data_IF_453316722041
#
_entry.id   IF_453316722041
#
_cell.length_a   1.000
_cell.length_b   1.000
_cell.length_c   1.000
_cell.angle_alpha   90.00
_cell.angle_beta   90.00
_cell.angle_gamma   90.00
#
_symmetry.space_group_name_H-M   'P 1'
#
loop_
_entity.id
_entity.type
_entity.pdbx_description
1 polymer ?
#
# COMPACT_ATOMS: atom_id res chain seq x y z
N UNK A 1 -28.27 21.46 88.63
CA UNK A 1 -28.71 22.11 87.01
C UNK A 1 -27.74 21.31 85.95
N UNK A 2 -28.62 20.40 85.09
CA UNK A 2 -27.89 19.52 84.34
C UNK A 2 -27.41 20.00 82.83
N UNK A 3 -26.17 20.48 82.66
CA UNK A 3 -25.32 20.68 81.25
C UNK A 3 -24.69 19.52 80.99
N UNK A 4 -25.26 18.34 81.04
CA UNK A 4 -24.67 16.91 80.28
C UNK A 4 -25.41 16.49 79.22
N UNK A 5 -26.61 16.59 79.00
CA UNK A 5 -27.64 16.44 78.05
C UNK A 5 -27.65 16.76 76.92
N UNK A 6 -26.45 17.91 76.55
CA UNK A 6 -26.73 18.25 74.62
C UNK A 6 -25.17 18.19 74.44
N UNK A 7 -24.23 17.57 74.81
CA UNK A 7 -23.04 16.78 74.30
C UNK A 7 -23.37 15.05 73.50
N UNK A 8 -24.22 14.35 74.22
CA UNK A 8 -24.80 13.32 73.63
C UNK A 8 -24.97 13.00 72.00
N UNK A 9 -25.98 14.05 72.19
CA UNK A 9 -27.28 14.53 71.16
C UNK A 9 -26.40 14.99 69.88
N UNK A 10 -25.04 16.04 69.85
CA UNK A 10 -24.69 16.41 68.60
C UNK A 10 -23.66 15.23 68.52
N UNK A 11 -22.97 14.30 69.05
CA UNK A 11 -22.25 13.41 68.48
C UNK A 11 -23.19 12.17 67.84
N UNK A 12 -24.14 11.65 68.12
CA UNK A 12 -24.87 10.65 67.31
C UNK A 12 -25.22 11.62 65.95
N UNK A 13 -25.85 12.39 65.87
CA UNK A 13 -25.77 13.37 64.79
C UNK A 13 -24.40 13.25 64.06
N UNK A 14 -23.18 13.50 64.12
CA UNK A 14 -22.46 13.34 63.27
C UNK A 14 -21.75 12.21 63.00
N UNK A 15 -22.17 11.61 64.13
CA UNK A 15 -22.17 9.84 63.47
C UNK A 15 -22.85 9.25 62.53
N UNK A 16 -24.04 9.54 62.19
CA UNK A 16 -25.29 9.24 61.70
C UNK A 16 -24.83 10.05 59.93
N UNK A 17 -24.30 11.35 60.19
CA UNK A 17 -23.75 12.06 58.91
C UNK A 17 -22.56 11.41 58.15
N UNK A 18 -21.79 11.01 58.72
CA UNK A 18 -20.07 10.44 59.05
C UNK A 18 -20.66 9.22 58.15
N UNK A 19 -21.13 8.11 58.93
CA UNK A 19 -21.87 7.27 58.07
C UNK A 19 -22.84 7.33 56.98
N UNK A 20 -24.19 8.25 56.57
CA UNK A 20 -24.61 8.64 55.45
C UNK A 20 -23.57 8.59 54.20
N UNK A 21 -22.10 9.57 54.52
CA UNK A 21 -21.50 9.89 53.47
C UNK A 21 -20.49 8.75 52.97
N UNK A 22 -20.19 8.27 53.97
CA UNK A 22 -19.34 6.83 54.01
C UNK A 22 -20.30 6.02 52.68
N UNK A 23 -21.57 5.66 53.25
CA UNK A 23 -22.56 4.57 52.19
C UNK A 23 -22.73 5.05 50.67
N UNK A 24 -22.69 6.93 50.83
CA UNK A 24 -22.92 7.17 49.23
C UNK A 24 -21.72 7.08 48.80
N UNK A 25 -20.37 7.44 49.42
CA UNK A 25 -18.87 7.16 48.73
C UNK A 25 -18.80 5.52 48.26
N UNK A 26 -19.57 4.94 49.15
CA UNK A 26 -19.10 3.44 49.11
C UNK A 26 -19.98 2.52 47.74
N UNK A 27 -21.14 3.30 47.79
CA UNK A 27 -21.99 2.81 46.39
C UNK A 27 -21.46 3.52 45.15
N UNK A 28 -21.15 4.77 45.15
CA UNK A 28 -20.22 5.60 44.05
C UNK A 28 -19.06 4.60 43.61
N UNK A 29 -18.26 4.52 44.41
CA UNK A 29 -17.21 3.52 43.93
C UNK A 29 -17.60 2.01 43.51
N UNK A 30 -18.51 1.39 44.02
CA UNK A 30 -19.12 0.00 43.33
C UNK A 30 -19.51 0.52 41.87
N UNK A 31 -20.30 1.46 42.09
CA UNK A 31 -21.05 1.91 40.21
C UNK A 31 -19.70 1.97 39.72
N UNK A 32 -18.30 2.59 39.94
CA UNK A 32 -17.63 3.04 39.16
C UNK A 32 -16.60 1.95 38.54
N UNK A 33 -16.44 1.17 39.86
CA UNK A 33 -15.81 -0.87 39.25
C UNK A 33 -16.48 -1.10 38.46
N UNK A 34 -17.80 -1.41 38.89
CA UNK A 34 -19.29 -2.09 37.77
C UNK A 34 -18.54 -1.47 36.52
N UNK A 35 -18.27 -0.43 35.85
CA UNK A 35 -18.48 0.41 35.10
C UNK A 35 -16.94 0.20 33.79
N UNK A 36 -15.82 0.67 35.20
CA UNK A 36 -14.61 -0.24 34.61
C UNK A 36 -14.51 -1.87 34.02
N UNK A 37 -15.18 -2.58 34.94
CA UNK A 37 -14.88 -4.02 34.63
C UNK A 37 -15.87 -3.77 33.31
N UNK A 38 -17.00 -3.72 32.64
CA UNK A 38 -17.87 -3.78 31.51
C UNK A 38 -17.37 -2.67 30.27
N UNK A 39 -16.09 -1.61 30.43
CA UNK A 39 -15.34 -1.03 29.40
C UNK A 39 -14.11 -1.97 29.66
N UNK A 40 -13.30 -2.58 29.99
CA UNK A 40 -12.63 -3.52 30.21
C UNK A 40 -12.39 -5.20 29.41
N UNK A 41 -13.84 -5.53 29.82
CA UNK A 41 -14.68 -6.75 28.54
C UNK A 41 -14.72 -6.22 27.46
N UNK A 42 -15.68 -4.89 27.55
CA UNK A 42 -15.92 -4.99 26.04
C UNK A 42 -14.33 -4.57 25.35
N UNK A 43 -13.55 -3.68 25.83
CA UNK A 43 -12.81 -3.39 24.85
C UNK A 43 -11.64 -4.90 24.76
N UNK A 44 -11.23 -5.71 25.18
CA UNK A 44 -11.11 -7.23 24.77
C UNK A 44 -12.08 -7.85 24.06
N UNK A 45 -12.93 -7.73 24.50
CA UNK A 45 -13.58 -8.36 23.01
C UNK A 45 -13.51 -7.83 21.79
N UNK A 46 -13.64 -6.64 21.76
CA UNK A 46 -13.10 -5.84 20.32
C UNK A 46 -11.92 -6.08 20.00
N UNK A 47 -10.70 -5.97 20.91
CA UNK A 47 -9.66 -6.84 20.61
C UNK A 47 -9.47 -7.70 19.67
N UNK A 48 -10.11 -9.13 20.68
CA UNK A 48 -10.19 -10.39 20.26
C UNK A 48 -11.35 -10.50 19.00
N UNK A 49 -12.13 -9.95 18.68
CA UNK A 49 -12.88 -9.89 17.17
C UNK A 49 -12.03 -8.96 16.14
N UNK A 50 -10.98 -8.41 16.39
CA UNK A 50 -10.40 -7.67 15.83
C UNK A 50 -9.01 -8.54 14.93
N UNK A 51 -8.51 -9.32 16.03
CA UNK A 51 -7.81 -9.90 16.13
C UNK A 51 -8.27 -11.53 15.28
N UNK A 52 -9.24 -11.77 15.47
CA UNK A 52 -10.27 -12.83 14.27
C UNK A 52 -10.69 -12.20 12.99
N UNK A 53 -10.96 -10.81 13.00
CA UNK A 53 -10.97 -10.30 11.21
C UNK A 53 -9.70 -10.37 10.63
N UNK A 54 -8.56 -10.06 11.35
CA UNK A 54 -6.90 -10.12 10.86
C UNK A 54 -6.94 -11.80 10.51
N UNK A 55 -6.80 -12.98 11.11
CA UNK A 55 -6.71 -14.06 11.38
C UNK A 55 -7.38 -14.08 9.64
N UNK A 56 -8.41 -13.72 9.70
CA UNK A 56 -9.35 -14.12 8.27
C UNK A 56 -8.93 -13.67 6.85
N UNK A 57 -8.14 -12.79 7.12
CA UNK A 57 -7.29 -11.83 6.22
C UNK A 57 -5.77 -12.88 5.94
N UNK A 58 -4.67 -13.50 6.90
CA UNK A 58 -4.21 -14.14 6.65
C UNK A 58 -4.82 -15.60 5.94
N UNK A 59 -5.99 -15.99 6.17
CA UNK A 59 -6.47 -17.14 5.52
C UNK A 59 -6.96 -16.92 4.14
N UNK A 60 -7.19 -15.61 3.68
CA UNK A 60 -7.41 -14.82 2.51
C UNK A 60 -6.08 -14.95 1.99
N UNK A 61 -4.79 -14.55 2.00
CA UNK A 61 -3.89 -14.53 1.70
C UNK A 61 -3.43 -15.73 1.23
N UNK A 62 -3.80 -16.78 2.07
CA UNK A 62 -3.00 -17.95 1.05
C UNK A 62 -4.65 -18.88 0.37
N UNK A 63 -5.17 -18.17 0.19
CA UNK A 63 -6.48 -18.50 -0.91
C UNK A 63 -6.10 -17.87 -1.84
N UNK A 64 -5.29 -16.42 -1.94
CA UNK A 64 -4.84 -16.03 -3.04
C UNK A 64 -3.58 -16.32 -3.49
N UNK A 65 -2.86 -16.60 -2.71
CA UNK A 65 -1.90 -17.49 -3.28
C UNK A 65 -1.87 -18.50 -3.87
N UNK A 66 -2.76 -19.66 -3.16
CA UNK A 66 -3.15 -21.09 -3.69
C UNK A 66 -3.71 -20.65 -5.58
N UNK A 67 -4.75 -19.47 -5.72
CA UNK A 67 -4.95 -19.11 -7.20
C UNK A 67 -3.83 -18.63 -7.92
N UNK A 68 -3.19 -17.87 -7.25
CA UNK A 68 -2.28 -17.61 -7.70
C UNK A 68 -1.16 -18.56 -8.58
N UNK A 69 -0.33 -19.67 -7.63
CA UNK A 69 0.02 -20.67 -7.97
C UNK A 69 -0.37 -22.09 -8.99
N UNK A 70 -2.18 -21.77 -8.75
CA UNK A 70 -2.89 -22.87 -9.20
C UNK A 70 -3.15 -22.79 -10.75
N UNK A 71 -4.38 -23.84 -11.01
CA UNK A 71 -4.75 -23.45 -12.17
C UNK A 71 -6.16 -22.26 -12.41
N UNK A 72 -6.44 -22.20 -12.94
CA UNK A 72 -7.38 -21.06 -13.47
C UNK A 72 -8.91 -21.32 -12.88
N UNK A 73 -8.93 -22.84 -12.82
CA UNK A 73 -10.13 -23.81 -12.66
C UNK A 73 -10.12 -24.19 -11.26
N UNK A 74 -8.57 -23.88 -10.30
CA UNK A 74 -8.57 -24.30 -8.98
C UNK A 74 -10.09 -23.67 -7.98
N UNK A 75 -10.06 -24.39 -6.76
CA UNK A 75 -11.47 -24.18 -6.10
C UNK A 75 -11.12 -22.84 -5.15
N UNK A 76 -9.45 -22.88 -5.24
CA UNK A 76 -9.61 -21.31 -4.85
C UNK A 76 -9.78 -20.01 -5.85
N UNK A 77 -9.28 -20.09 -6.70
CA UNK A 77 -9.89 -19.55 -8.06
C UNK A 77 -11.03 -18.96 -7.79
N UNK A 78 -11.81 -20.35 -8.07
CA UNK A 78 -13.70 -20.41 -8.53
C UNK A 78 -14.21 -19.48 -7.13
N UNK A 79 -13.66 -19.84 -5.90
CA UNK A 79 -14.14 -19.56 -4.57
C UNK A 79 -13.78 -17.91 -4.53
N UNK A 80 -13.09 -17.32 -5.16
CA UNK A 80 -12.61 -15.60 -5.45
C UNK A 80 -13.58 -15.16 -6.08
N UNK A 81 -13.74 -15.75 -7.67
CA UNK A 81 -14.76 -15.47 -8.34
C UNK A 81 -16.34 -15.23 -8.25
N UNK A 82 -16.44 -15.78 -6.97
CA UNK A 82 -17.91 -16.13 -6.49
C UNK A 82 -18.01 -14.80 -5.52
N UNK A 83 -17.29 -14.25 -5.14
CA UNK A 83 -17.24 -13.00 -4.17
C UNK A 83 -18.19 -13.06 -2.69
N UNK A 84 -17.77 -14.71 -2.46
CA UNK A 84 -18.73 -15.06 -0.58
C UNK A 84 -18.01 -14.78 0.00
N UNK A 85 -19.30 -14.77 1.68
CA UNK A 85 -18.41 -14.69 2.34
C UNK A 85 -17.34 -15.62 2.88
N UNK A 86 -17.68 -16.98 2.37
CA UNK A 86 -17.27 -18.71 2.19
C UNK A 86 -16.29 -18.75 1.35
N UNK A 87 -15.61 -17.97 1.22
CA UNK A 87 -14.40 -18.02 0.33
C UNK A 87 -13.15 -18.56 0.56
N UNK A 88 -13.02 -18.73 1.95
CA UNK A 88 -11.68 -19.69 3.00
C UNK A 88 -12.45 -20.73 2.90
N UNK A 89 -13.54 -21.41 3.28
CA UNK A 89 -14.02 -22.90 2.84
C UNK A 89 -14.15 -23.02 1.64
N UNK A 90 -14.58 -22.68 0.56
CA UNK A 90 -14.42 -23.11 -0.36
C UNK A 90 -13.48 -22.94 -1.19
N UNK A 91 -12.27 -22.79 -0.76
CA UNK A 91 -10.94 -22.75 -1.38
C UNK A 91 -10.26 -24.27 -0.64
N UNK A 92 -11.15 -24.42 0.36
CA UNK A 92 -10.51 -25.68 1.41
C UNK A 92 -9.03 -25.46 1.87
N UNK A 93 -9.25 -23.68 2.32
CA UNK A 93 -8.14 -23.81 3.18
C UNK A 93 -8.57 -23.84 4.95
N UNK A 94 -9.81 -23.51 4.98
CA UNK A 94 -10.03 -23.69 6.56
C UNK A 94 -11.22 -24.92 6.55
N UNK A 95 -11.47 -26.01 7.44
CA UNK A 95 -12.54 -26.46 7.80
C UNK A 95 -13.89 -25.49 8.23
N UNK A 96 -14.66 -25.83 7.45
CA UNK A 96 -15.74 -25.54 7.67
C UNK A 96 -17.14 -26.23 8.91
N UNK A 97 -16.92 -25.69 9.98
CA UNK A 97 -18.09 -25.97 10.56
C UNK A 97 -19.31 -25.73 10.34
N UNK A 98 -20.44 -25.94 10.08
CA UNK A 98 -22.02 -25.86 9.08
C UNK A 98 -22.57 -24.42 8.93
N UNK A 99 -21.71 -23.20 9.70
CA UNK A 99 -21.76 -22.05 8.53
C UNK A 99 -20.82 -21.50 8.04
N UNK A 100 -20.98 -20.22 7.42
CA UNK A 100 -19.58 -19.60 7.15
C UNK A 100 -18.50 -19.15 8.11
N UNK A 101 -19.07 -19.40 9.44
CA UNK A 101 -17.65 -19.32 10.20
C UNK A 101 -16.66 -19.90 10.58
N UNK A 102 -15.33 -20.00 10.93
CA UNK A 102 -14.40 -20.22 11.06
C UNK A 102 -13.58 -19.60 12.17
N UNK A 103 -14.07 -21.08 13.46
CA UNK A 103 -13.76 -20.76 14.36
C UNK A 103 -12.20 -20.81 14.84
N UNK A 104 -11.27 -19.84 15.40
CA UNK A 104 -10.05 -19.73 15.76
C UNK A 104 -9.85 -20.61 16.93
N UNK A 105 -9.04 -21.41 17.25
CA UNK A 105 -8.59 -22.29 18.28
C UNK A 105 -7.37 -21.26 18.89
N UNK A 106 -7.69 -21.37 20.17
CA UNK A 106 -6.81 -21.13 21.05
C UNK A 106 -6.15 -22.21 21.65
N UNK A 107 -4.81 -22.86 21.26
CA UNK A 107 -3.82 -24.01 22.02
C UNK A 107 -5.22 -25.13 22.54
N UNK A 108 -5.95 -25.59 21.97
CA UNK A 108 -6.19 -26.89 22.27
C UNK A 108 -7.40 -26.84 23.15
N UNK A 109 -8.15 -25.61 23.48
CA UNK A 109 -9.77 -25.37 23.60
C UNK A 109 -10.62 -25.73 23.00
N UNK A 110 -11.52 -26.21 23.52
CA UNK A 110 -12.76 -26.59 22.46
C UNK A 110 -13.56 -25.68 21.48
N UNK A 111 -13.70 -25.64 20.48
CA UNK A 111 -14.32 -24.59 19.86
C UNK A 111 -15.32 -23.83 20.82
N UNK A 112 -15.96 -24.53 20.84
CA UNK A 112 -17.44 -24.00 22.40
C UNK A 112 -16.79 -23.20 23.78
N UNK A 113 -15.27 -22.92 23.76
CA UNK A 113 -15.11 -21.64 24.85
C UNK A 113 -15.77 -20.42 24.85
N UNK A 114 -15.84 -19.99 26.17
CA UNK A 114 -17.23 -19.04 26.36
C UNK A 114 -16.89 -17.29 25.60
N UNK A 115 -15.62 -17.34 24.82
CA UNK A 115 -15.39 -16.57 24.31
C UNK A 115 -15.57 -15.96 23.18
N UNK A 116 -16.52 -17.63 22.03
CA UNK A 116 -16.68 -17.45 20.72
C UNK A 116 -16.28 -16.78 19.75
N UNK A 117 -14.41 -17.02 19.81
CA UNK A 117 -14.21 -15.84 19.01
C UNK A 117 -14.13 -16.79 17.50
N UNK A 118 -14.36 -16.02 16.43
CA UNK A 118 -14.01 -16.85 15.35
C UNK A 118 -14.21 -15.57 13.64
N UNK A 119 -14.03 -15.82 12.59
CA UNK A 119 -14.34 -14.78 11.71
C UNK A 119 -15.33 -15.45 11.00
N UNK A 120 -16.34 -14.60 10.45
CA UNK A 120 -17.51 -15.47 10.19
C UNK A 120 -17.93 -14.47 8.59
N UNK A 121 -17.17 -14.06 7.65
CA UNK A 121 -16.82 -13.69 6.63
C UNK A 121 -15.86 -12.97 6.05
N UNK A 122 -15.00 -13.96 4.99
CA UNK A 122 -14.16 -13.29 4.16
C UNK A 122 -14.51 -13.07 2.84
N UNK A 123 -14.90 -12.22 1.94
CA UNK A 123 -14.79 -11.72 0.48
C UNK A 123 -13.59 -11.17 0.48
N UNK A 124 -13.07 -11.55 -1.10
CA UNK A 124 -11.90 -11.32 -1.93
C UNK A 124 -12.14 -10.62 -3.02
N UNK A 125 -11.81 -9.27 -3.38
CA UNK A 125 -12.11 -8.63 -4.48
C UNK A 125 -10.73 -9.01 -5.28
N UNK A 126 -10.84 -9.63 -6.55
CA UNK A 126 -9.57 -9.85 -7.03
C UNK A 126 -8.98 -8.71 -7.93
N UNK A 127 -10.07 -8.16 -8.34
CA UNK A 127 -9.87 -6.92 -9.35
C UNK A 127 -10.10 -5.77 -8.59
N UNK A 128 -9.07 -4.65 -8.59
CA UNK A 128 -8.79 -3.14 -7.97
C UNK A 128 -9.31 -2.32 -8.93
N UNK A 129 -9.08 -0.95 -8.36
CA UNK A 129 -9.14 0.14 -9.24
C UNK A 129 -7.84 0.62 -9.54
N UNK A 130 -7.12 0.39 -8.16
CA UNK A 130 -6.04 1.08 -8.10
C UNK A 130 -5.11 0.24 -7.20
N UNK A 131 -3.70 0.53 -7.75
CA UNK A 131 -2.88 0.07 -6.37
C UNK A 131 -1.86 0.88 -5.58
N UNK A 132 -1.89 1.10 -4.31
CA UNK A 132 -1.14 1.97 -3.15
C UNK A 132 0.02 1.08 -2.90
N UNK A 133 1.39 2.03 -2.71
CA UNK A 133 2.25 1.58 -1.84
C UNK A 133 2.75 2.62 -1.75
N UNK A 134 3.36 2.75 -0.26
CA UNK A 134 4.51 3.50 0.42
C UNK A 134 6.00 3.24 0.38
N UNK A 135 6.62 4.26 -0.52
CA UNK A 135 7.77 4.44 -1.00
C UNK A 135 8.97 4.88 -0.34
N UNK A 136 9.96 4.50 -0.05
CA UNK A 136 11.05 5.39 1.08
C UNK A 136 11.60 5.79 0.14
N UNK A 137 12.71 6.62 0.11
CA UNK A 137 13.81 7.55 -0.54
C UNK A 137 15.08 6.33 -1.01
N UNK A 138 15.06 6.15 -2.09
CA UNK A 138 15.53 5.07 -3.08
C UNK A 138 15.56 3.69 -3.22
N UNK A 139 14.44 3.73 -2.92
CA UNK A 139 13.38 2.28 -2.73
C UNK A 139 12.83 2.14 -4.57
N UNK A 140 12.82 1.27 -4.73
CA UNK A 140 12.22 0.75 -6.31
C UNK A 140 10.67 -0.10 -5.60
N UNK A 141 9.64 -0.03 -5.94
CA UNK A 141 8.81 -1.19 -6.41
C UNK A 141 8.32 -1.60 -7.70
N UNK A 142 8.74 -3.06 -7.85
CA UNK A 142 7.78 -3.77 -8.80
C UNK A 142 6.22 -3.74 -8.54
N UNK A 143 5.76 -3.23 -10.05
CA UNK A 143 4.23 -3.29 -9.49
C UNK A 143 3.90 -4.41 -11.24
N UNK A 144 2.90 -5.07 -10.97
CA UNK A 144 2.72 -6.10 -12.09
C UNK A 144 1.52 -5.26 -12.70
N UNK A 145 1.62 -4.86 -14.46
CA UNK A 145 0.64 -4.72 -14.88
C UNK A 145 -0.19 -5.25 -15.59
N UNK A 146 -1.13 -6.33 -14.85
CA UNK A 146 -2.12 -7.19 -15.42
C UNK A 146 -3.35 -6.29 -15.05
N UNK A 147 -4.37 -6.08 -16.33
CA UNK A 147 -5.35 -5.46 -16.42
C UNK A 147 -6.48 -6.26 -17.00
N UNK A 148 -7.53 -5.88 -16.88
CA UNK A 148 -8.82 -6.89 -16.96
C UNK A 148 -8.89 -6.44 -18.51
N UNK A 149 -8.65 -5.31 -18.91
CA UNK A 149 -8.99 -4.82 -20.49
C UNK A 149 -7.87 -4.35 -21.15
N UNK A 150 -7.69 -4.49 -22.55
CA UNK A 150 -6.73 -3.34 -23.11
C UNK A 150 -6.62 -1.96 -22.76
N UNK A 151 -5.48 -1.48 -22.80
CA UNK A 151 -5.24 -0.22 -22.33
C UNK A 151 -3.57 0.03 -22.62
N UNK A 152 -3.98 1.56 -23.12
CA UNK A 152 -2.29 1.90 -23.36
C UNK A 152 -2.35 3.28 -22.57
N UNK A 153 -2.87 3.42 -21.12
CA UNK A 153 -2.49 4.91 -20.48
C UNK A 153 -2.26 4.30 -18.88
N UNK A 154 -1.79 4.93 -18.36
CA UNK A 154 -1.65 4.12 -16.82
C UNK A 154 -1.33 6.00 -15.79
N UNK A 155 -2.35 5.73 -14.95
CA UNK A 155 -2.16 6.94 -14.20
C UNK A 155 -1.39 6.75 -13.47
N UNK A 156 -0.61 7.81 -13.02
CA UNK A 156 0.46 7.48 -11.59
C UNK A 156 -0.05 8.91 -10.68
N UNK A 157 -0.36 8.86 -9.48
CA UNK A 157 -0.32 9.99 -8.20
C UNK A 157 0.14 9.52 -7.38
N UNK A 158 1.03 10.57 -6.83
CA UNK A 158 1.80 10.39 -5.78
C UNK A 158 1.90 11.63 -5.10
N UNK A 159 2.16 11.58 -3.64
CA UNK A 159 2.07 12.67 -2.61
C UNK A 159 0.73 12.82 -1.86
N UNK A 160 0.25 12.57 -0.83
CA UNK A 160 -0.50 12.59 -0.34
C UNK A 160 -0.70 14.14 0.66
N UNK A 161 -1.92 14.07 0.43
CA UNK A 161 -2.42 15.10 1.91
C UNK A 161 -2.21 14.90 2.37
N UNK A 162 -0.80 15.50 3.27
CA UNK A 162 -0.62 15.88 5.02
C UNK A 162 -1.10 17.27 5.41
N UNK A 163 -1.36 17.17 6.53
CA UNK A 163 -1.56 18.62 7.25
C UNK A 163 -0.88 19.46 6.96
N UNK A 164 0.32 19.42 5.76
CA UNK A 164 1.01 20.59 5.39
C UNK A 164 0.91 20.55 3.73
N UNK A 165 0.98 21.87 3.51
CA UNK A 165 0.93 22.33 2.19
C UNK A 165 1.99 22.03 1.42
N UNK A 166 2.66 21.12 0.37
CA UNK A 166 3.59 20.94 -0.12
C UNK A 166 4.58 21.97 -0.45
N UNK A 167 5.73 22.46 -0.25
CA UNK A 167 6.49 23.00 -0.95
C UNK A 167 7.27 22.66 -2.47
N UNK A 168 6.64 23.08 -3.48
CA UNK A 168 6.87 23.29 -4.57
C UNK A 168 8.08 23.43 -5.15
N UNK A 169 8.93 22.56 -5.56
CA UNK A 169 10.44 23.32 -6.48
C UNK A 169 10.38 24.36 -6.87
N UNK A 170 11.10 25.32 -6.57
CA UNK A 170 11.54 26.72 -7.27
C UNK A 170 10.50 26.88 -8.75
N UNK A 171 9.65 27.45 -9.02
CA UNK A 171 9.26 27.93 -10.39
C UNK A 171 10.12 28.51 -11.24
N UNK A 172 11.61 28.98 -10.20
CA UNK A 172 12.16 30.12 -10.95
C UNK A 172 13.07 29.22 -12.01
N UNK A 173 13.43 27.74 -11.60
CA UNK A 173 14.19 27.08 -12.50
C UNK A 173 13.59 26.34 -14.16
N UNK A 174 14.18 27.31 -14.44
CA UNK A 174 13.77 27.59 -16.12
C UNK A 174 14.31 26.10 -17.02
N UNK A 175 15.46 25.40 -16.55
CA UNK A 175 15.81 24.59 -16.79
C UNK A 175 15.49 23.25 -16.77
N UNK A 176 14.49 22.32 -17.47
CA UNK A 176 14.26 21.58 -17.37
C UNK A 176 14.76 20.30 -16.73
N UNK A 177 16.04 19.95 -17.24
CA UNK A 177 17.07 19.20 -17.63
C UNK A 177 17.72 19.46 -16.26
N UNK A 178 17.93 20.40 -15.36
CA UNK A 178 18.91 20.75 -14.00
C UNK A 178 18.32 19.86 -13.12
N UNK A 179 18.70 18.68 -12.44
CA UNK A 179 18.38 18.33 -11.45
C UNK A 179 18.79 18.68 -10.33
N UNK A 180 18.32 19.32 -9.12
CA UNK A 180 19.19 19.43 -7.82
C UNK A 180 19.72 18.71 -7.45
N UNK A 181 21.05 19.38 -6.33
CA UNK A 181 21.51 18.10 -6.08
C UNK A 181 20.54 17.55 -4.66
N UNK A 182 20.88 16.52 -4.10
CA UNK A 182 20.02 15.39 -2.93
C UNK A 182 19.66 16.50 -1.76
N UNK A 183 20.82 17.48 -1.62
CA UNK A 183 20.62 18.12 -0.27
C UNK A 183 19.79 19.65 0.03
N UNK A 184 19.70 19.85 -1.78
CA UNK A 184 18.69 21.00 -2.17
C UNK A 184 17.29 20.88 -2.43
N UNK A 185 17.39 19.55 -2.39
CA UNK A 185 15.83 19.22 -2.37
C UNK A 185 15.26 19.84 -1.45
N UNK A 186 13.99 20.35 -1.42
CA UNK A 186 13.33 20.91 -0.02
C UNK A 186 12.78 19.50 0.39
N UNK A 187 12.62 19.74 1.77
CA UNK A 187 12.31 18.59 2.64
C UNK A 187 10.26 18.32 2.53
N UNK A 188 9.81 19.41 2.06
CA UNK A 188 8.65 19.34 1.71
C UNK A 188 8.12 18.97 0.15
N UNK A 189 9.37 19.14 -0.62
CA UNK A 189 8.97 19.19 -1.74
C UNK A 189 8.90 17.52 -2.11
N UNK A 190 7.40 17.56 -3.14
CA UNK A 190 7.02 15.91 -3.53
C UNK A 190 8.45 15.16 -4.65
N UNK A 191 8.28 14.20 -3.95
CA UNK A 191 9.28 13.30 -4.40
C UNK A 191 9.14 13.41 -6.37
N UNK A 192 10.73 13.37 -6.50
CA UNK A 192 10.52 12.89 -8.09
C UNK A 192 10.33 11.84 -8.55
N UNK A 193 9.67 10.86 -9.57
CA UNK A 193 9.99 9.21 -9.61
C UNK A 193 10.17 9.23 -10.75
N UNK A 194 11.32 8.16 -10.75
CA UNK A 194 11.88 7.39 -12.16
C UNK A 194 10.99 6.10 -12.37
N UNK A 195 10.04 6.28 -13.11
CA UNK A 195 9.32 5.10 -14.13
C UNK A 195 9.74 4.40 -15.21
N UNK A 196 9.42 3.13 -14.70
CA UNK A 196 10.59 2.16 -16.03
C UNK A 196 8.93 1.03 -16.08
N UNK A 197 8.75 1.13 -17.28
CA UNK A 197 7.51 0.24 -18.26
C UNK A 197 7.99 -0.81 -19.09
N UNK A 198 7.86 -2.12 -18.62
CA UNK A 198 8.43 -3.17 -19.43
C UNK A 198 6.89 -3.66 -20.07
N UNK A 199 6.67 -3.77 -21.21
CA UNK A 199 5.42 -4.40 -21.96
C UNK A 199 6.09 -5.33 -22.69
N UNK A 200 6.18 -6.78 -22.84
CA UNK A 200 6.33 -8.01 -23.66
C UNK A 200 5.59 -7.90 -25.06
N UNK A 201 6.61 -8.07 -26.12
CA UNK A 201 6.03 -7.73 -27.15
C UNK A 201 4.90 -8.92 -27.97
N UNK A 202 5.57 -10.21 -27.50
CA UNK A 202 5.34 -11.65 -27.71
C UNK A 202 3.89 -12.14 -27.36
N UNK A 203 2.87 -12.27 -27.55
CA UNK A 203 1.17 -12.51 -27.51
C UNK A 203 1.71 -13.75 -25.65
N UNK A 204 2.18 -14.51 -25.62
CA UNK A 204 2.25 -15.46 -24.78
C UNK A 204 2.71 -15.26 -23.15
N UNK A 205 3.79 -13.83 -23.24
CA UNK A 205 3.87 -12.77 -22.53
C UNK A 205 5.69 -13.20 -22.10
N UNK A 206 5.93 -14.15 -23.24
CA UNK A 206 7.48 -14.77 -22.79
C UNK A 206 8.40 -13.48 -22.98
N UNK A 207 9.49 -13.38 -22.33
CA UNK A 207 10.91 -12.36 -22.42
C UNK A 207 11.86 -13.36 -22.26
N UNK A 208 13.02 -12.32 -23.20
CA UNK A 208 13.84 -13.11 -23.56
C UNK A 208 15.06 -11.71 -23.28
N UNK A 209 16.32 -11.93 -22.87
CA UNK A 209 17.19 -10.91 -22.65
C UNK A 209 17.05 -10.00 -23.77
N UNK A 210 17.07 -10.08 -24.97
CA UNK A 210 16.80 -9.30 -25.95
C UNK A 210 15.89 -8.29 -25.96
N UNK A 211 14.97 -8.80 -25.50
CA UNK A 211 13.47 -8.00 -25.08
C UNK A 211 13.91 -6.78 -23.99
N UNK A 212 15.02 -6.65 -22.98
CA UNK A 212 15.37 -5.95 -22.22
C UNK A 212 16.18 -4.96 -22.66
N UNK A 213 16.75 -5.29 -24.00
CA UNK A 213 17.70 -4.70 -24.94
C UNK A 213 17.43 -3.71 -26.05
N UNK A 214 16.04 -4.09 -26.42
CA UNK A 214 14.83 -3.69 -27.04
C UNK A 214 14.51 -2.33 -26.62
N UNK A 215 13.60 -1.78 -27.61
CA UNK A 215 12.63 -0.38 -27.50
C UNK A 215 11.26 -0.88 -26.28
N UNK A 216 11.37 -2.27 -25.91
CA UNK A 216 10.29 -2.79 -24.82
C UNK A 216 10.20 -2.06 -23.33
N UNK A 217 11.67 -1.55 -22.98
CA UNK A 217 11.86 -1.24 -21.50
C UNK A 217 11.60 0.92 -22.25
N UNK A 218 10.33 1.24 -21.30
CA UNK A 218 10.28 2.76 -21.24
C UNK A 218 10.78 3.06 -20.26
N UNK A 219 11.21 4.41 -20.07
CA UNK A 219 11.47 5.38 -18.89
C UNK A 219 10.93 6.70 -18.70
N UNK A 220 10.70 6.71 -17.85
CA UNK A 220 9.79 8.14 -17.59
C UNK A 220 10.49 9.02 -16.30
N UNK A 221 11.14 9.92 -16.11
CA UNK A 221 11.67 10.70 -15.25
C UNK A 221 10.25 11.86 -15.09
N UNK A 222 9.31 11.54 -13.68
CA UNK A 222 8.34 12.69 -13.45
C UNK A 222 9.08 13.74 -12.45
N UNK A 223 9.31 15.20 -12.84
CA UNK A 223 9.58 15.62 -11.78
C UNK A 223 8.60 16.88 -11.14
N UNK A 224 8.07 16.66 -10.41
CA UNK A 224 7.36 17.87 -9.71
C UNK A 224 7.53 19.57 -10.09
N UNK A 225 6.22 19.80 -10.68
CA UNK A 225 6.48 21.79 -11.16
C UNK A 225 5.13 22.15 -10.62
N UNK A 226 5.42 23.05 -9.71
CA UNK A 226 4.33 24.16 -9.84
C UNK A 226 3.55 25.12 -10.75
N UNK A 227 4.43 25.13 -12.45
CA UNK A 227 4.12 25.42 -12.95
C UNK A 227 3.27 24.90 -14.30
N UNK A 228 2.19 25.54 -14.84
CA UNK A 228 1.68 25.01 -16.01
C UNK A 228 2.38 25.04 -17.05
N UNK A 229 2.72 23.70 -17.05
CA UNK A 229 3.23 23.93 -18.90
C UNK A 229 2.32 23.82 -20.14
N UNK A 230 0.86 23.56 -20.01
CA UNK A 230 -0.30 23.48 -20.38
C UNK A 230 -2.07 23.49 -19.67
N UNK A 231 -2.56 23.89 -20.37
CA UNK A 231 -3.78 24.21 -19.61
C UNK A 231 -4.63 23.11 -18.84
N UNK A 232 -4.12 21.49 -19.27
CA UNK A 232 -4.32 21.03 -18.67
C UNK A 232 -4.26 20.24 -17.40
N UNK A 233 -5.27 20.00 -16.46
CA UNK A 233 -4.89 19.79 -15.13
C UNK A 233 -3.93 18.63 -14.84
N UNK A 234 -4.19 17.41 -15.82
CA UNK A 234 -3.20 16.32 -15.54
C UNK A 234 -2.72 15.92 -16.84
N UNK A 235 -0.95 15.93 -16.38
CA UNK A 235 0.00 15.87 -17.76
C UNK A 235 -0.07 14.52 -18.17
N UNK A 236 -0.17 14.22 -19.88
CA UNK A 236 0.03 12.89 -20.62
C UNK A 236 1.79 13.21 -21.00
N UNK A 237 1.84 12.45 -20.68
CA UNK A 237 3.46 11.85 -21.15
C UNK A 237 3.59 10.75 -21.96
N UNK A 238 4.01 11.04 -23.23
CA UNK A 238 3.88 9.45 -23.82
C UNK A 238 5.74 8.93 -23.59
N UNK A 239 5.42 7.77 -23.36
CA UNK A 239 6.42 7.61 -23.18
C UNK A 239 7.24 6.88 -24.37
N UNK A 240 8.36 6.69 -24.02
CA UNK A 240 9.75 6.37 -25.69
C UNK A 240 10.38 5.35 -25.01
N UNK A 241 11.04 4.48 -26.05
CA UNK A 241 11.89 3.69 -25.31
C UNK A 241 13.26 4.07 -25.23
N UNK A 242 13.45 3.44 -23.87
CA UNK A 242 14.91 4.15 -23.37
C UNK A 242 16.23 3.46 -24.33
N UNK A 243 15.71 2.16 -25.34
CA UNK A 243 17.28 1.89 -26.08
C UNK A 243 16.59 1.67 -27.52
N UNK A 244 17.24 1.68 -28.11
CA UNK A 244 16.77 1.54 -29.98
C UNK A 244 17.31 0.36 -30.01
N UNK A 245 16.63 -0.32 -30.75
CA UNK A 245 16.84 -1.51 -31.02
C UNK A 245 18.37 -2.14 -31.98
N UNK A 246 19.19 -2.46 -31.65
CA UNK A 246 20.65 -2.30 -32.37
C UNK A 246 21.33 -1.38 -32.24
N UNK A 247 21.04 -0.48 -31.67
CA UNK A 247 21.79 0.62 -31.41
C UNK A 247 22.24 1.06 -29.46
N UNK A 248 23.87 0.92 -29.82
CA UNK A 248 24.05 1.23 -28.06
C UNK A 248 24.20 2.38 -27.49
N UNK A 249 23.16 3.22 -28.81
CA UNK A 249 23.30 4.35 -28.29
C UNK A 249 22.22 4.73 -27.15
N UNK A 250 22.55 5.17 -25.53
CA UNK A 250 21.53 5.58 -24.75
C UNK A 250 20.39 6.46 -25.44
N UNK A 251 19.05 6.11 -25.37
CA UNK A 251 18.51 7.37 -25.18
C UNK A 251 18.69 8.70 -23.68
N UNK A 252 18.56 9.43 -24.28
CA UNK A 252 18.62 10.58 -22.94
C UNK A 252 17.00 10.78 -22.80
N UNK A 253 16.88 10.38 -21.53
CA UNK A 253 15.45 10.25 -20.99
C UNK A 253 15.58 11.84 -20.28
N UNK A 254 14.77 12.93 -20.67
CA UNK A 254 15.00 13.81 -19.67
C UNK A 254 13.63 13.93 -19.34
N UNK A 255 13.65 14.42 -17.77
CA UNK A 255 12.88 15.00 -16.53
C UNK A 255 11.44 15.59 -17.48
N UNK A 256 10.58 15.00 -17.29
CA UNK A 256 9.15 15.09 -17.49
C UNK A 256 8.41 16.21 -16.39
N UNK A 257 8.00 17.30 -16.66
CA UNK A 257 7.86 18.36 -15.93
C UNK A 257 6.15 18.12 -15.34
N UNK A 258 6.03 17.73 -14.12
CA UNK A 258 4.44 17.44 -13.68
C UNK A 258 4.12 18.27 -12.89
N UNK A 259 2.94 19.02 -13.14
CA UNK A 259 2.23 19.90 -12.03
C UNK A 259 1.03 19.28 -10.74
N UNK A 260 2.18 19.62 -9.86
CA UNK A 260 1.46 18.91 -8.27
C UNK A 260 1.35 20.75 -7.78
N UNK A 261 -0.12 20.11 -7.09
CA UNK A 261 -0.96 21.19 -6.96
C UNK A 261 -1.03 21.18 -5.24
N UNK A 262 -1.02 22.02 -4.48
CA UNK A 262 -2.11 21.65 -3.12
C UNK A 262 -3.97 22.56 -3.50
N UNK A 263 -4.42 22.41 -4.25
CA UNK A 263 -5.58 22.42 -5.02
C UNK A 263 -5.84 21.17 -4.99
N UNK A 264 -5.40 20.20 -5.63
CA UNK A 264 -5.56 18.59 -6.12
C UNK A 264 -5.59 17.69 -4.71
N UNK A 265 -5.24 18.29 -3.85
CA UNK A 265 -5.11 17.44 -2.40
C UNK A 265 -7.12 17.54 -2.28
N UNK A 266 -7.85 18.60 -2.82
CA UNK A 266 -8.96 18.64 -2.29
C UNK A 266 -9.90 17.71 -3.20
N UNK A 267 -9.61 17.70 -4.55
CA UNK A 267 -9.96 16.99 -5.26
C UNK A 267 -9.74 15.35 -5.15
N UNK A 268 -8.61 15.03 -5.14
CA UNK A 268 -7.84 13.36 -5.48
C UNK A 268 -7.15 13.37 -4.54
N UNK A 269 -6.54 13.50 -3.16
CA UNK A 269 -5.87 13.19 -1.87
C UNK A 269 -4.39 13.41 -2.55
N UNK A 270 -4.36 13.09 -3.63
CA UNK A 270 -2.86 13.02 -4.10
C UNK A 270 -2.48 15.15 -5.01
N UNK A 271 -1.28 15.36 -4.82
CA UNK A 271 -0.77 16.76 -4.88
C UNK A 271 0.03 16.71 -6.52
N UNK A 272 0.23 15.33 -6.94
CA UNK A 272 1.18 15.16 -8.35
C UNK A 272 0.05 14.18 -8.98
N UNK A 273 -0.07 14.43 -10.40
CA UNK A 273 -0.60 13.35 -11.07
C UNK A 273 -0.06 13.43 -12.73
N UNK A 274 0.04 12.12 -13.23
CA UNK A 274 0.58 11.95 -14.57
C UNK A 274 0.19 11.00 -15.73
N UNK A 275 -0.75 10.91 -16.82
CA UNK A 275 -1.27 9.78 -17.23
C UNK A 275 0.20 9.73 -18.29
N UNK A 276 0.91 8.23 -17.94
CA UNK A 276 1.52 7.69 -18.86
C UNK A 276 1.06 6.95 -20.27
N UNK A 277 1.15 7.36 -21.42
CA UNK A 277 0.76 6.92 -22.62
C UNK A 277 2.02 5.87 -23.30
N UNK A 278 1.61 4.33 -23.30
CA UNK A 278 2.37 3.40 -23.99
C UNK A 278 2.40 3.66 -25.72
N UNK A 279 3.70 3.83 -26.02
CA UNK A 279 3.47 4.06 -27.26
C UNK A 279 2.74 2.84 -28.40
N UNK A 280 1.93 3.70 -29.48
CA UNK A 280 1.13 2.78 -30.91
C UNK A 280 1.58 1.20 -30.52
N UNK A 281 1.22 0.97 -30.86
CA UNK A 281 1.17 -0.84 -31.32
C UNK A 281 1.39 -1.71 -30.12
N UNK A 282 1.99 -1.41 -28.55
CA UNK A 282 2.92 -1.65 -27.12
C UNK A 282 1.26 -1.54 -26.12
N UNK A 283 0.15 -1.70 -26.51
CA UNK A 283 -1.04 -1.72 -25.41
C UNK A 283 -0.53 -3.22 -24.12
N UNK A 284 -0.79 -2.76 -23.33
CA UNK A 284 -1.28 -3.81 -22.03
C UNK A 284 -2.23 -4.76 -22.12
N UNK A 285 -2.12 -5.58 -22.75
CA UNK A 285 -3.48 -6.48 -22.82
C UNK A 285 -3.83 -7.35 -21.58
N UNK A 286 -5.36 -7.34 -22.15
CA UNK A 286 -6.20 -8.33 -20.75
C UNK A 286 -5.70 -9.44 -20.86
N UNK A 287 -5.16 -10.26 -19.49
CA UNK A 287 -4.65 -11.21 -18.54
C UNK A 287 -3.04 -11.23 -19.44
N UNK A 288 -2.65 -10.26 -19.69
CA UNK A 288 -0.85 -10.66 -19.48
C UNK A 288 -0.47 -10.38 -18.27
N UNK A 289 0.32 -11.21 -17.92
CA UNK A 289 0.98 -11.50 -16.88
C UNK A 289 2.27 -11.07 -16.79
N UNK A 290 3.31 -10.69 -17.71
CA UNK A 290 4.62 -9.74 -17.84
C UNK A 290 4.40 -8.57 -18.07
N UNK A 291 3.95 -7.97 -17.89
CA UNK A 291 4.37 -6.48 -18.11
C UNK A 291 4.36 -6.03 -16.75
N UNK A 292 5.37 -5.33 -16.52
CA UNK A 292 5.34 -4.06 -15.04
C UNK A 292 6.05 -3.33 -15.12
N UNK A 293 5.78 -2.70 -13.66
CA UNK A 293 6.24 -1.47 -13.88
C UNK A 293 7.04 -0.90 -12.28
N UNK A 294 8.32 -0.80 -12.75
CA UNK A 294 8.99 -0.10 -11.97
C UNK A 294 8.88 1.40 -11.15
N UNK A 295 8.80 1.39 -9.95
CA UNK A 295 8.76 3.17 -9.93
C UNK A 295 10.08 3.40 -8.32
N UNK A 296 9.92 4.09 -8.71
CA UNK A 296 11.73 4.07 -8.06
C UNK A 296 11.57 6.01 -7.25
N UNK A 297 11.22 6.10 -5.68
CA UNK A 297 11.05 7.13 -5.12
C UNK A 297 12.45 7.82 -5.53
N UNK A 298 13.10 9.27 -5.96
CA UNK A 298 13.94 9.91 -5.68
C UNK A 298 13.62 11.28 -4.92
N UNK A 299 14.63 11.66 -4.09
CA UNK A 299 15.00 12.46 -3.19
C UNK A 299 14.32 12.55 -1.77
N UNK A 300 13.24 11.74 -1.72
CA UNK A 300 12.13 12.18 -0.73
C UNK A 300 11.50 10.81 -0.89
N UNK A 301 10.88 10.16 0.23
CA UNK A 301 9.98 9.36 0.63
C UNK A 301 8.43 9.95 0.05
N UNK A 302 7.85 8.93 -0.58
CA UNK A 302 6.53 8.96 -0.63
C UNK A 302 4.81 8.02 -0.73
N UNK A 303 3.88 8.64 -1.23
CA UNK A 303 2.85 7.56 -1.40
C UNK A 303 2.65 7.57 -2.63
N UNK A 304 2.27 6.61 -3.26
CA UNK A 304 2.03 6.37 -4.73
C UNK A 304 0.79 5.39 -4.88
N UNK A 305 -0.44 6.10 -5.42
CA UNK A 305 -1.12 5.45 -6.35
C UNK A 305 -0.82 5.08 -8.23
N UNK A 306 -1.55 3.81 -8.43
CA UNK A 306 -1.23 3.53 -9.80
C UNK A 306 -2.46 3.39 -10.10
N UNK A 307 -3.03 3.72 -11.18
CA UNK A 307 -4.73 2.83 -12.19
C UNK A 307 -4.01 3.39 -13.02
N UNK A 308 -5.19 2.85 -13.82
CA UNK A 308 -5.78 2.79 -15.16
C UNK A 308 -6.90 3.50 -15.55
N UNK A 309 -6.54 5.02 -15.52
CA UNK A 309 -6.99 6.20 -16.10
C UNK A 309 -6.46 7.32 -17.17
N UNK A 310 -7.49 7.57 -17.82
CA UNK A 310 -7.19 8.54 -19.07
C UNK A 310 -7.29 9.97 -18.20
N UNK A 311 -6.70 10.95 -19.00
CA UNK A 311 -6.22 12.19 -18.46
C UNK A 311 -7.67 13.12 -17.67
N UNK A 312 -8.46 12.38 -18.24
CA UNK A 312 -10.50 12.88 -17.90
C UNK A 312 -10.21 12.50 -16.19
N UNK A 313 -9.88 11.69 -16.01
CA UNK A 313 -10.03 10.31 -15.15
C UNK A 313 -10.70 9.09 -14.86
N UNK A 314 -11.05 8.92 -16.05
CA UNK A 314 -12.16 7.76 -16.38
C UNK A 314 -11.28 6.36 -16.84
N UNK A 315 -11.80 5.18 -15.75
CA UNK A 315 -11.03 3.84 -15.56
C UNK A 315 -11.15 3.57 -17.41
N UNK A 316 -10.23 3.27 -17.81
CA UNK A 316 -9.93 2.43 -18.98
C UNK A 316 -9.71 0.78 -18.58
N UNK A 317 -9.16 0.38 -17.95
CA UNK A 317 -9.02 -0.94 -17.38
C UNK A 317 -9.06 -0.94 -15.65
N UNK A 318 -9.05 -2.01 -15.03
CA UNK A 318 -8.80 -2.38 -13.78
C UNK A 318 -7.70 -3.23 -13.40
N UNK A 319 -7.26 -3.61 -12.72
CA UNK A 319 -6.02 -4.16 -11.76
C UNK A 319 -6.70 -6.03 -11.83
N UNK A 320 -6.09 -7.22 -11.82
CA UNK A 320 -6.59 -8.39 -12.45
C UNK A 320 -5.63 -8.79 -11.02
N UNK A 321 -6.06 -9.31 -9.85
CA UNK A 321 -5.29 -10.04 -9.15
C UNK A 321 -3.63 -9.35 -8.74
N UNK A 322 -3.69 -8.22 -8.63
CA UNK A 322 -2.30 -7.55 -8.16
C UNK A 322 -2.50 -7.33 -6.83
N UNK A 323 -3.23 -6.46 -6.26
CA UNK A 323 -3.15 -5.98 -5.01
C UNK A 323 -4.71 -6.05 -4.58
N UNK A 324 -4.96 -7.39 -4.27
CA UNK A 324 -6.72 -7.86 -3.99
C UNK A 324 -7.10 -6.83 -3.03
N UNK A 325 -8.54 -6.73 -2.71
CA UNK A 325 -9.12 -5.85 -1.53
C UNK A 325 -9.83 -7.35 -0.74
N UNK A 326 -9.27 -7.37 0.31
CA UNK A 326 -10.04 -8.47 1.31
C UNK A 326 -10.66 -7.80 2.67
N UNK A 327 -11.85 -8.12 2.52
CA UNK A 327 -13.02 -7.70 3.45
C UNK A 327 -13.38 -8.57 4.56
N UNK A 328 -13.05 -8.55 5.72
CA UNK A 328 -12.95 -9.43 6.72
C UNK A 328 -13.37 -9.37 8.10
N UNK A 329 -14.37 -10.08 8.26
CA UNK A 329 -15.09 -9.71 9.42
C UNK A 329 -15.08 -10.38 10.60
N UNK A 330 -14.34 -10.29 11.68
CA UNK A 330 -14.36 -11.17 13.44
C UNK A 330 -15.56 -10.99 13.82
N UNK A 331 -15.70 -11.76 15.51
CA UNK A 331 -16.51 -11.79 16.19
C UNK A 331 -15.73 -12.64 17.56
N UNK A 332 -16.14 -11.83 18.56
CA UNK A 332 -15.66 -12.17 19.69
C UNK A 332 -17.09 -11.82 20.98
N UNK A 333 -17.71 -13.36 21.09
CA UNK A 333 -19.11 -13.23 22.01
C UNK A 333 -20.00 -12.72 21.17
N UNK A 334 -20.56 -11.17 21.48
CA UNK A 334 -21.47 -9.97 20.86
C UNK A 334 -21.14 -8.97 19.76
N UNK A 335 -19.51 -8.97 19.68
CA UNK A 335 -18.64 -8.10 19.01
C UNK A 335 -18.48 -8.38 17.58
N UNK A 336 -18.40 -7.42 17.11
CA UNK A 336 -18.24 -7.92 15.42
C UNK A 336 -17.21 -6.47 14.97
N UNK A 337 -16.16 -6.99 14.59
CA UNK A 337 -15.02 -6.12 13.95
C UNK A 337 -15.07 -6.50 12.28
N UNK A 338 -14.80 -5.34 11.68
CA UNK A 338 -14.79 -5.54 9.91
C UNK A 338 -13.13 -5.16 9.61
N UNK A 339 -12.38 -5.66 8.93
CA UNK A 339 -10.93 -5.20 8.86
C UNK A 339 -11.33 -5.31 6.81
N UNK A 340 -10.84 -4.15 6.39
CA UNK A 340 -10.27 -4.00 4.98
C UNK A 340 -9.40 -3.97 4.82
N UNK A 341 -8.65 -4.87 3.39
CA UNK A 341 -7.15 -4.71 3.95
C UNK A 341 -7.06 -5.14 2.42
N UNK A 342 -5.84 -4.35 1.95
CA UNK A 342 -4.76 -4.62 0.55
C UNK A 342 -4.17 -6.12 0.41
N UNK A 343 -3.47 -6.90 0.18
CA UNK A 343 -3.12 -8.11 0.07
C UNK A 343 -1.98 -8.14 -1.08
N UNK A 344 -0.79 -7.70 -1.48
CA UNK A 344 0.04 -7.77 -2.35
C UNK A 344 0.30 -9.98 -2.53
N UNK A 345 0.08 -10.29 -3.43
CA UNK A 345 0.22 -11.82 -3.19
C UNK A 345 1.91 -11.89 -2.97
N UNK A 346 2.43 -12.72 -2.02
CA UNK A 346 3.55 -13.11 -2.28
C UNK A 346 4.10 -14.02 -3.38
N UNK A 347 5.08 -14.16 -3.91
CA UNK A 347 5.46 -15.00 -4.62
C UNK A 347 4.84 -14.97 -6.16
N UNK A 348 3.80 -14.17 -6.84
CA UNK A 348 3.05 -13.92 -7.54
C UNK A 348 3.81 -13.11 -9.06
N UNK A 349 4.88 -12.81 -8.66
CA UNK A 349 5.80 -12.00 -9.02
C UNK A 349 7.43 -11.92 -8.73
N UNK A 350 8.03 -12.68 -9.86
CA UNK A 350 9.20 -13.30 -9.89
C UNK A 350 10.49 -12.19 -10.23
N UNK A 351 9.97 -11.16 -10.37
CA UNK A 351 10.98 -9.97 -10.61
C UNK A 351 11.61 -9.36 -9.16
N UNK A 352 12.95 -9.76 -9.49
CA UNK A 352 14.05 -9.45 -8.68
C UNK A 352 13.37 -7.29 -8.26
N UNK A 353 13.58 -6.51 -7.06
CA UNK A 353 13.40 -5.48 -7.13
C UNK A 353 15.25 -4.92 -7.23
N UNK A 354 16.06 -5.60 -6.57
CA UNK A 354 17.38 -5.32 -7.72
C UNK A 354 18.01 -5.90 -8.88
N UNK A 355 18.66 -5.96 -9.71
CA UNK A 355 19.55 -6.69 -10.47
C UNK A 355 21.04 -7.47 -9.70
N UNK A 356 21.17 -6.40 -8.49
CA UNK A 356 21.96 -6.85 -7.94
C UNK A 356 22.24 -6.45 -6.56
N UNK A 357 22.14 -7.43 -5.48
CA UNK A 357 21.60 -7.18 -4.07
C UNK A 357 23.17 -7.51 -3.24
N UNK A 358 23.81 -6.57 -2.37
CA UNK A 358 24.82 -6.25 -1.80
C UNK A 358 24.85 -5.46 -0.87
N UNK A 359 25.00 -6.06 0.44
CA UNK A 359 25.78 -6.26 1.78
C UNK A 359 26.20 -4.88 2.29
N UNK A 360 27.47 -4.81 1.31
CA UNK A 360 28.41 -3.63 1.31
C UNK A 360 28.19 -2.87 0.25
N UNK A 361 29.58 -1.59 -0.09
CA UNK A 361 29.67 -0.35 -0.84
C UNK A 361 29.64 -0.90 -2.16
N UNK A 362 28.83 -1.09 -3.30
CA UNK A 362 29.47 -0.93 -4.17
C UNK A 362 30.01 -0.16 -5.16
N UNK A 363 31.18 -0.48 -5.59
CA UNK A 363 31.79 0.96 -6.32
C UNK A 363 31.52 0.57 -7.88
N UNK A 364 31.48 1.37 -8.85
CA UNK A 364 31.13 1.16 -10.09
C UNK A 364 31.85 1.97 -10.83
N UNK A 365 32.95 2.24 -11.00
CA UNK A 365 33.98 3.69 -12.08
C UNK A 365 33.77 2.93 -13.23
N UNK A 366 33.25 4.02 -14.26
CA UNK A 366 33.39 4.03 -15.76
C UNK A 366 34.03 5.00 -16.26
N UNK A 367 35.55 4.92 -16.26
CA UNK A 367 35.84 5.84 -17.11
C UNK A 367 36.48 5.42 -18.54
N UNK A 368 35.44 6.01 -19.54
CA UNK A 368 36.17 5.73 -20.81
C UNK A 368 36.91 6.70 -21.17
N UNK A 369 38.28 6.41 -21.20
CA UNK A 369 39.21 7.70 -21.42
C UNK A 369 40.57 6.67 -22.67
N UNK A 370 40.73 7.85 -23.88
CA UNK A 370 42.11 7.57 -24.33
C UNK A 370 43.29 7.99 -23.59
N UNK A 371 43.13 8.71 -22.33
CA UNK A 371 44.59 9.01 -21.87
C UNK A 371 43.94 9.13 -20.28
N UNK A 372 45.34 8.47 -19.69
CA UNK A 372 45.34 7.54 -18.14
C UNK A 372 44.37 7.80 -17.33
N UNK A 373 43.84 6.55 -16.62
CA UNK A 373 42.99 6.74 -15.83
C UNK A 373 42.90 7.66 -14.62
N UNK A 374 41.76 8.15 -14.48
CA UNK A 374 41.58 9.54 -13.14
C UNK A 374 41.54 8.74 -12.24
N UNK A 375 42.88 8.14 -11.56
CA UNK A 375 42.66 7.36 -10.17
C UNK A 375 41.78 8.20 -8.98
N UNK A 376 41.21 7.52 -8.28
CA UNK A 376 40.90 7.82 -6.75
C UNK A 376 39.76 8.09 -6.54
N UNK A 377 38.69 7.91 -7.05
CA UNK A 377 37.00 7.70 -6.14
C UNK A 377 36.35 6.41 -5.79
N UNK A 378 37.01 5.16 -6.80
CA UNK A 378 36.76 4.26 -5.97
C UNK A 378 37.80 3.21 -6.11
N UNK A 379 38.02 2.70 -4.77
CA UNK A 379 39.21 1.89 -4.95
C UNK A 379 39.03 0.24 -4.25
N UNK A 380 38.59 -0.66 -5.00
CA UNK A 380 37.85 -1.71 -4.54
C UNK A 380 38.98 -2.91 -3.62
N UNK A 381 40.05 -2.10 -3.75
CA UNK A 381 40.94 -3.14 -2.94
C UNK A 381 40.83 -3.11 -1.65
N UNK A 382 41.13 -4.24 -0.82
CA UNK A 382 40.62 -4.01 0.02
C UNK A 382 41.73 -3.28 1.46
N UNK A 383 41.65 -2.43 1.87
CA UNK A 383 42.70 -1.63 3.10
C UNK A 383 43.31 -2.87 3.62
N UNK A 384 44.40 -3.23 3.56
CA UNK A 384 45.49 -3.91 4.28
C UNK A 384 45.94 -3.48 5.83
#
# INVERSE_FOLDING_TARGET
MNRQSEKGMVSIIVVMFTSLLLIIISVGFVRLMSQEETQASDNNLSQSAYDSAVSGVEDAKRVITACANGSTVSAACTAILAQRCDTVQKAGIAASTTDTRVTIRSNGAPADSTQGQAYTCVKIESTTDDVKHALEEGVSKVIPLKTTNDTDHIMVQWTLKSDETPAIANPNDTNPNHLPQHDAWGADTPAMLRVQIVVPEKPDGSMEQTDYDSSQVMTALLRPTSVRGSSAMINTISLQATRAAGSQTNVTVSPSPVLCSAARFNANQYACAAVLTIPNGRQLKAGSRMAFMRVTSLYTRTQLRVSFEDASGNATARFDGVQPLVDSTGRAGDVYRRVLSRVSPDGAFTFPEYAVDTTGSLCKDFSVSDTAAISGVCDPRPKK
#
